data_IF_045026250482
#
_entry.id   IF_045026250482
#
_cell.length_a   1.000
_cell.length_b   1.000
_cell.length_c   1.000
_cell.angle_alpha   90.00
_cell.angle_beta   90.00
_cell.angle_gamma   90.00
#
_symmetry.space_group_name_H-M   'P 1'
#
loop_
_entity.id
_entity.type
_entity.pdbx_description
1 polymer ?
#
# COMPACT_ATOMS: atom_id res chain seq x y z
N UNK A 1 40.55 -10.19 16.79
CA UNK A 1 39.82 -9.26 17.35
C UNK A 1 38.69 -8.77 16.85
N UNK A 2 37.39 -9.91 16.22
CA UNK A 2 36.25 -9.10 15.96
C UNK A 2 35.37 -8.54 17.53
N UNK A 3 34.64 -7.74 17.07
CA UNK A 3 34.13 -7.34 18.22
C UNK A 3 32.72 -7.82 18.10
N UNK A 4 31.99 -8.58 19.15
CA UNK A 4 30.66 -8.90 18.98
C UNK A 4 29.71 -8.05 18.68
N UNK A 5 28.81 -7.90 17.71
CA UNK A 5 27.47 -7.21 17.36
C UNK A 5 26.31 -7.55 18.29
N UNK A 6 25.94 -7.83 19.25
CA UNK A 6 24.81 -8.25 20.01
C UNK A 6 24.51 -6.93 20.61
N UNK A 7 23.93 -6.17 19.67
CA UNK A 7 23.30 -5.00 20.08
C UNK A 7 21.63 -5.15 20.28
N UNK A 8 21.36 -6.09 21.15
CA UNK A 8 19.81 -6.02 21.52
C UNK A 8 19.29 -5.32 22.04
N UNK A 9 18.95 -4.04 21.19
CA UNK A 9 17.94 -3.13 21.62
C UNK A 9 16.63 -3.38 22.12
N UNK A 10 16.82 -3.61 23.17
CA UNK A 10 15.76 -3.54 24.17
C UNK A 10 15.35 -2.57 24.53
N UNK A 11 14.38 -2.04 23.81
CA UNK A 11 13.31 -0.74 23.92
C UNK A 11 12.73 -0.62 25.30
N UNK A 12 13.53 -0.35 26.34
CA UNK A 12 13.21 0.07 27.90
C UNK A 12 12.13 1.22 27.79
N UNK A 13 10.90 0.99 27.65
CA UNK A 13 10.09 2.48 27.64
C UNK A 13 9.03 1.82 28.88
N UNK A 14 9.71 2.56 30.33
CA UNK A 14 8.70 2.37 31.21
C UNK A 14 7.95 3.40 31.15
N UNK A 15 6.37 3.34 30.73
CA UNK A 15 5.58 4.22 30.80
C UNK A 15 5.22 4.68 31.80
N UNK A 16 5.26 6.08 32.74
CA UNK A 16 4.78 6.60 33.35
C UNK A 16 3.13 6.35 33.59
N UNK A 17 2.45 5.80 34.76
CA UNK A 17 0.99 5.42 35.14
C UNK A 17 0.00 6.59 34.24
N UNK A 18 0.48 7.88 33.78
CA UNK A 18 -0.33 8.22 33.37
C UNK A 18 -0.33 8.58 31.70
N UNK A 19 0.06 8.59 30.99
CA UNK A 19 -0.02 8.88 29.70
C UNK A 19 -0.63 8.38 28.69
N UNK A 20 -1.80 8.68 27.86
CA UNK A 20 -2.56 8.17 27.01
C UNK A 20 -1.98 7.59 26.04
N UNK A 21 -2.35 6.54 25.54
CA UNK A 21 -2.02 5.81 24.17
C UNK A 21 -1.80 7.01 23.14
N UNK A 22 -2.59 8.17 23.26
CA UNK A 22 -2.09 8.96 22.08
C UNK A 22 -0.49 9.61 22.46
N UNK A 23 -0.25 9.75 23.53
CA UNK A 23 1.14 10.77 24.23
C UNK A 23 1.69 9.60 23.74
N UNK A 24 1.62 8.30 23.57
CA UNK A 24 2.85 7.35 23.71
C UNK A 24 3.31 7.48 22.28
N UNK A 25 1.79 7.19 21.57
CA UNK A 25 2.06 6.87 19.52
C UNK A 25 2.41 8.41 19.37
N UNK A 26 2.35 9.11 19.81
CA UNK A 26 3.06 10.87 19.63
C UNK A 26 4.44 10.65 19.67
N UNK A 27 4.91 10.31 20.69
CA UNK A 27 6.07 9.87 21.17
C UNK A 27 6.92 9.09 20.61
N UNK A 28 6.47 7.94 19.98
CA UNK A 28 7.32 6.87 19.50
C UNK A 28 7.13 7.85 17.56
N UNK A 29 5.85 8.39 17.28
CA UNK A 29 6.33 8.91 16.07
C UNK A 29 6.96 10.33 15.22
N UNK A 30 8.24 10.60 16.49
CA UNK A 30 8.83 11.50 16.75
C UNK A 30 10.35 10.93 16.57
N UNK A 31 10.77 9.56 16.44
CA UNK A 31 11.69 9.34 16.53
C UNK A 31 12.15 8.89 15.13
N UNK A 32 13.08 9.43 14.41
CA UNK A 32 13.22 9.10 12.86
C UNK A 32 14.14 7.61 12.70
N UNK A 33 14.01 7.24 13.75
CA UNK A 33 14.89 5.77 13.58
C UNK A 33 13.92 4.92 12.93
N UNK A 34 13.18 4.77 12.44
CA UNK A 34 11.91 3.54 11.79
C UNK A 34 12.43 2.74 12.60
N UNK A 35 11.49 2.27 13.94
CA UNK A 35 11.75 0.52 14.82
C UNK A 35 11.15 -0.33 13.96
N UNK A 36 11.62 -0.37 12.78
CA UNK A 36 11.39 -2.03 12.18
C UNK A 36 11.58 -3.02 13.12
N UNK A 37 11.30 -3.64 14.24
CA UNK A 37 11.27 -4.72 15.04
C UNK A 37 9.90 -5.53 14.38
N UNK A 38 10.82 -6.69 14.07
CA UNK A 38 10.43 -8.26 12.97
C UNK A 38 10.75 -8.83 14.68
N UNK A 39 9.72 -9.33 15.79
CA UNK A 39 9.99 -10.28 16.73
C UNK A 39 9.54 -11.70 15.63
N UNK A 40 10.13 -12.25 15.45
CA UNK A 40 10.36 -13.77 15.23
C UNK A 40 9.96 -14.76 16.09
N UNK A 41 11.00 -13.96 17.21
CA UNK A 41 11.18 -15.09 18.48
C UNK A 41 11.05 -14.38 20.07
N UNK A 42 9.73 -13.26 20.17
CA UNK A 42 9.50 -13.05 21.30
C UNK A 42 8.95 -13.98 22.09
N UNK A 43 9.35 -14.21 23.75
CA UNK A 43 9.26 -14.89 24.80
C UNK A 43 7.79 -13.89 25.22
N UNK A 44 6.98 -15.03 25.69
CA UNK A 44 5.92 -15.07 26.61
C UNK A 44 6.66 -14.10 28.07
N UNK A 45 5.49 -12.53 28.18
CA UNK A 45 6.03 -11.84 29.57
C UNK A 45 7.30 -11.72 29.15
N UNK A 46 8.06 -11.40 28.21
CA UNK A 46 9.19 -10.42 28.33
C UNK A 46 9.30 -8.73 28.35
N UNK A 47 8.37 -8.58 27.82
CA UNK A 47 7.76 -7.23 27.74
C UNK A 47 6.81 -6.37 28.51
N UNK A 48 6.95 -4.97 28.81
CA UNK A 48 5.48 -4.28 29.18
C UNK A 48 4.59 -3.93 28.13
N UNK A 49 5.13 -3.54 27.16
CA UNK A 49 4.46 -2.76 25.90
C UNK A 49 5.19 -3.74 24.95
N UNK A 50 4.11 -4.08 23.88
CA UNK A 50 4.80 -4.30 22.28
C UNK A 50 4.02 -3.07 20.95
N UNK A 51 4.80 -2.74 20.14
CA UNK A 51 3.99 -2.21 18.98
C UNK A 51 4.13 -3.15 17.75
N UNK A 52 2.97 -3.15 17.26
CA UNK A 52 2.88 -4.08 16.09
C UNK A 52 2.90 -2.98 14.88
N UNK A 53 3.40 -2.78 14.17
CA UNK A 53 3.05 -1.23 13.27
C UNK A 53 2.90 -2.46 11.94
N UNK A 54 2.18 -2.15 10.84
CA UNK A 54 1.57 -3.00 9.95
C UNK A 54 1.03 -4.51 9.73
N UNK A 55 0.40 -4.23 11.03
CA UNK A 55 -0.10 -5.47 11.54
C UNK A 55 -0.72 -6.54 10.77
N UNK A 56 -1.52 -5.55 9.70
CA UNK A 56 -2.41 -6.49 8.56
C UNK A 56 -1.61 -7.28 7.64
N UNK A 57 -0.10 -7.30 7.67
CA UNK A 57 0.43 -8.33 7.28
C UNK A 57 0.84 -9.76 7.61
N UNK A 58 0.39 -9.45 9.17
CA UNK A 58 1.09 -10.77 9.53
C UNK A 58 0.29 -11.99 9.55
N UNK A 59 0.96 -13.33 9.27
CA UNK A 59 0.66 -14.23 8.70
C UNK A 59 0.15 -15.28 9.93
N UNK A 60 0.48 -15.02 10.81
CA UNK A 60 -0.19 -16.24 12.44
C UNK A 60 0.10 -14.93 14.04
N UNK A 61 -0.49 -15.57 14.65
CA UNK A 61 -0.84 -15.30 15.61
C UNK A 61 0.24 -15.78 16.99
N UNK A 62 1.79 -15.85 16.20
CA UNK A 62 2.25 -16.36 17.20
C UNK A 62 2.81 -15.76 18.28
N UNK A 63 3.70 -16.15 19.35
CA UNK A 63 4.49 -16.01 20.57
C UNK A 63 4.64 -15.03 20.88
N UNK A 64 4.56 -13.68 19.65
CA UNK A 64 5.23 -12.15 19.77
C UNK A 64 3.71 -11.58 20.37
N UNK A 65 2.35 -11.81 20.17
CA UNK A 65 1.42 -10.89 20.78
C UNK A 65 1.30 -11.29 22.44
N UNK A 66 1.79 -12.35 23.19
CA UNK A 66 1.70 -13.01 23.56
C UNK A 66 3.13 -12.43 24.85
N UNK A 67 3.86 -12.19 24.44
CA UNK A 67 4.78 -11.87 24.88
C UNK A 67 5.06 -10.42 25.61
N UNK A 68 3.92 -9.86 25.41
CA UNK A 68 4.04 -8.31 26.32
C UNK A 68 2.42 -8.36 26.94
N UNK A 69 2.68 -7.58 27.91
CA UNK A 69 1.34 -7.01 29.14
C UNK A 69 0.53 -6.02 28.25
N UNK A 70 1.08 -5.45 27.21
CA UNK A 70 0.45 -4.49 26.62
C UNK A 70 0.72 -4.81 25.27
N UNK A 71 -0.45 -4.15 24.31
CA UNK A 71 0.17 -4.81 23.10
C UNK A 71 -0.77 -3.61 22.29
N UNK A 72 0.00 -3.17 21.36
CA UNK A 72 -0.89 -2.13 20.36
C UNK A 72 -0.60 -2.84 19.11
N UNK A 73 -1.93 -2.38 18.17
CA UNK A 73 -1.94 -2.89 17.41
C UNK A 73 -2.56 -1.93 16.32
N UNK A 74 -1.18 -1.35 15.27
CA UNK A 74 -1.85 -0.34 14.33
C UNK A 74 -1.56 -1.33 13.10
N UNK A 75 -3.15 -0.98 12.63
CA UNK A 75 -3.80 -2.26 11.30
C UNK A 75 -4.44 -1.26 10.46
N UNK A 76 -4.65 -2.17 9.22
CA UNK A 76 -5.90 -1.19 8.15
C UNK A 76 -5.88 -2.93 7.13
N UNK A 77 -7.49 -2.83 7.44
CA UNK A 77 -8.18 -4.28 6.88
C UNK A 77 -7.51 -3.84 5.11
N UNK A 78 -7.67 -2.86 4.75
CA UNK A 78 -7.76 -2.52 3.30
C UNK A 78 -5.96 -2.51 2.50
N UNK A 79 -5.12 -2.67 3.32
CA UNK A 79 -3.57 -2.78 3.33
C UNK A 79 -3.62 -4.49 3.17
N UNK A 80 -3.98 -5.17 3.45
CA UNK A 80 -3.76 -6.86 3.22
C UNK A 80 -3.70 -7.13 1.78
N UNK A 81 -2.88 -7.34 1.19
CA UNK A 81 -2.43 -7.86 -0.19
C UNK A 81 -2.21 -8.76 -0.67
N UNK A 82 -2.16 -9.82 0.56
CA UNK A 82 -1.94 -11.68 0.30
C UNK A 82 -3.00 -12.15 1.02
N UNK A 83 -3.63 -13.61 0.65
CA UNK A 83 -4.10 -14.52 0.92
C UNK A 83 -3.80 -15.02 2.85
N UNK A 84 -2.23 -14.97 2.32
CA UNK A 84 -2.11 -15.09 3.79
C UNK A 84 -2.09 -14.91 5.22
N UNK A 85 -2.45 -13.03 4.41
CA UNK A 85 -2.52 -12.12 5.34
C UNK A 85 -3.46 -12.37 6.73
N UNK A 86 -3.21 -12.41 8.09
CA UNK A 86 -4.25 -12.74 8.82
C UNK A 86 -4.76 -11.44 9.98
N UNK A 87 -3.91 -10.67 9.42
CA UNK A 87 -4.08 -9.16 10.48
C UNK A 87 -5.21 -8.70 10.22
N UNK A 88 -6.43 -8.88 9.74
CA UNK A 88 -7.93 -8.43 10.24
C UNK A 88 -8.16 -8.00 11.69
N UNK A 89 -8.71 -7.01 12.08
CA UNK A 89 -9.10 -6.24 13.53
C UNK A 89 -10.21 -7.46 14.01
N UNK A 90 -11.33 -7.96 13.38
CA UNK A 90 -11.96 -9.38 14.07
C UNK A 90 -10.90 -10.37 14.41
N UNK A 91 -9.72 -10.88 13.66
CA UNK A 91 -8.71 -12.00 13.84
C UNK A 91 -8.14 -11.49 15.24
N UNK A 92 -7.61 -10.20 15.49
CA UNK A 92 -7.21 -9.22 16.63
C UNK A 92 -8.24 -9.39 17.95
N UNK A 93 -9.28 -9.17 17.86
CA UNK A 93 -10.45 -9.11 18.50
C UNK A 93 -10.94 -10.53 19.03
N UNK A 94 -10.77 -11.45 18.32
CA UNK A 94 -11.32 -12.94 18.61
C UNK A 94 -9.98 -13.43 19.18
N UNK A 95 -8.88 -13.00 18.84
CA UNK A 95 -7.44 -13.49 19.31
C UNK A 95 -7.47 -13.05 20.94
N UNK A 96 -7.61 -11.85 21.19
CA UNK A 96 -7.58 -11.31 22.61
C UNK A 96 -8.73 -11.74 23.52
N UNK A 97 -10.16 -12.10 23.04
CA UNK A 97 -10.96 -12.64 23.79
C UNK A 97 -10.77 -13.98 24.37
N UNK A 98 -9.97 -14.83 23.08
CA UNK A 98 -9.36 -15.99 23.37
C UNK A 98 -8.66 -16.33 24.52
N UNK A 99 -7.86 -15.38 24.37
CA UNK A 99 -6.81 -15.42 25.38
C UNK A 99 -6.91 -14.52 26.52
N UNK A 100 -8.50 -14.05 27.14
CA UNK A 100 -8.40 -13.03 28.07
C UNK A 100 -7.67 -12.10 28.05
N UNK A 101 -7.25 -11.20 27.41
CA UNK A 101 -6.97 -9.95 26.76
C UNK A 101 -8.21 -9.03 26.56
N UNK A 102 -8.11 -7.62 27.90
CA UNK A 102 -9.13 -6.63 27.18
C UNK A 102 -9.15 -6.08 25.63
N UNK A 103 -9.46 -5.91 24.85
CA UNK A 103 -9.08 -5.48 23.85
C UNK A 103 -9.86 -3.73 23.75
N UNK A 104 -9.57 -3.26 23.44
CA UNK A 104 -10.05 -1.90 23.06
C UNK A 104 -9.55 -1.08 21.92
N UNK A 105 -10.49 -0.87 20.86
CA UNK A 105 -10.39 -0.07 19.46
C UNK A 105 -10.25 1.33 19.35
N UNK A 106 -9.55 1.84 18.98
CA UNK A 106 -8.92 3.30 18.68
C UNK A 106 -9.05 3.88 17.17
N UNK A 107 -10.27 3.91 16.35
CA UNK A 107 -10.27 4.27 15.13
C UNK A 107 -9.70 5.63 14.65
N UNK A 108 -8.75 5.20 13.67
CA UNK A 108 -8.09 6.49 13.38
C UNK A 108 -8.76 7.15 11.86
N UNK A 109 -9.68 8.02 12.49
CA UNK A 109 -10.97 8.07 11.18
C UNK A 109 -10.23 9.32 10.27
N UNK A 110 -8.70 10.02 10.45
CA UNK A 110 -8.00 11.63 9.77
C UNK A 110 -6.60 9.98 9.24
N UNK A 111 -6.77 10.42 8.04
CA UNK A 111 -5.91 10.69 7.13
C UNK A 111 -4.96 11.66 7.18
N UNK A 112 -4.02 11.79 7.98
CA UNK A 112 -2.50 12.30 8.32
C UNK A 112 -1.54 12.61 7.25
N UNK A 113 -1.50 11.73 6.84
CA UNK A 113 -0.03 11.71 5.41
C UNK A 113 0.15 12.46 4.73
N UNK A 114 -1.34 13.26 3.84
CA UNK A 114 -1.22 13.85 2.50
C UNK A 114 -2.39 15.39 2.61
N UNK A 115 -2.68 15.47 3.89
CA UNK A 115 -3.88 16.15 3.40
C UNK A 115 -4.64 16.19 2.32
N UNK A 116 -4.89 14.42 1.74
CA UNK A 116 -5.32 13.58 0.72
C UNK A 116 -7.03 13.90 0.87
N UNK A 117 -7.73 14.84 1.91
CA UNK A 117 -9.06 15.27 1.74
C UNK A 117 -10.31 14.31 1.70
N UNK A 118 -10.89 14.28 0.73
CA UNK A 118 -12.05 13.76 0.32
C UNK A 118 -11.25 12.71 -0.56
N UNK A 119 -9.74 12.38 -1.58
CA UNK A 119 -9.56 11.64 -2.08
C UNK A 119 -9.26 10.19 -1.75
N UNK A 120 -9.27 9.81 -0.57
CA UNK A 120 -9.06 8.28 -0.14
C UNK A 120 -10.44 7.91 -0.02
N UNK A 121 -11.61 9.20 0.33
CA UNK A 121 -13.24 8.55 0.61
C UNK A 121 -14.24 8.36 -0.52
N UNK A 122 -13.81 9.24 -1.64
CA UNK A 122 -14.20 8.82 -3.12
C UNK A 122 -13.27 7.94 -3.54
N UNK A 123 -12.03 7.59 -3.37
CA UNK A 123 -11.32 6.29 -3.37
C UNK A 123 -12.07 4.44 -3.19
N UNK A 124 -11.89 4.99 -1.96
CA UNK A 124 -13.27 3.87 -1.36
C UNK A 124 -14.74 3.64 -1.45
N UNK A 125 -15.30 4.88 -1.97
CA UNK A 125 -16.53 4.91 -2.51
C UNK A 125 -16.03 3.97 -3.90
N UNK A 126 -15.13 4.75 -4.86
CA UNK A 126 -14.95 3.86 -6.06
C UNK A 126 -14.68 2.65 -5.61
N UNK A 127 -13.91 1.56 -4.89
CA UNK A 127 -13.72 0.26 -4.63
C UNK A 127 -14.21 -0.36 -4.20
N UNK A 128 -15.24 0.20 -3.19
CA UNK A 128 -15.94 -0.50 -2.13
C UNK A 128 -17.23 -0.24 -2.02
N UNK A 129 -17.61 0.50 -2.48
CA UNK A 129 -19.04 1.46 -2.94
C UNK A 129 -19.00 2.31 -1.20
N UNK A 130 -18.42 2.22 -0.10
CA UNK A 130 -18.16 3.11 0.61
C UNK A 130 -19.12 4.48 0.58
N UNK A 131 -19.92 5.20 1.27
CA UNK A 131 -20.33 6.04 1.46
C UNK A 131 -19.46 7.31 1.62
N UNK A 132 -19.85 8.68 1.92
CA UNK A 132 -18.70 9.65 1.72
C UNK A 132 -19.22 10.78 2.15
N UNK A 133 -19.19 11.94 2.61
CA UNK A 133 -19.18 13.51 2.67
C UNK A 133 -18.78 13.97 1.53
N UNK A 134 -19.66 14.81 0.98
CA UNK A 134 -19.54 15.40 -0.37
C UNK A 134 -18.25 16.98 -0.66
N UNK A 135 -18.44 17.72 0.21
CA UNK A 135 -17.92 18.73 0.70
C UNK A 135 -16.61 19.06 1.15
N UNK A 136 -15.67 18.03 0.96
CA UNK A 136 -14.18 18.15 0.97
C UNK A 136 -13.73 18.01 -0.41
N UNK A 137 -12.90 19.51 -0.82
CA UNK A 137 -11.82 19.22 -1.63
C UNK A 137 -10.72 18.22 -1.89
N UNK A 138 -10.41 17.75 -2.83
CA UNK A 138 -9.63 16.32 -2.80
C UNK A 138 -8.52 16.31 -2.12
N UNK A 139 -7.87 17.35 -1.96
CA UNK A 139 -6.49 17.54 -1.10
C UNK A 139 -5.22 16.92 -1.87
N UNK A 140 -5.65 16.70 -3.01
CA UNK A 140 -4.55 16.51 -3.85
C UNK A 140 -4.81 16.51 -5.68
N UNK A 141 -4.06 17.24 -6.42
CA UNK A 141 -3.99 17.07 -7.54
C UNK A 141 -4.38 15.99 -8.60
N UNK A 142 -5.08 15.89 -8.61
CA UNK A 142 -5.58 14.01 -9.17
C UNK A 142 -6.27 14.58 -10.87
N UNK A 143 -4.67 13.50 -11.95
CA UNK A 143 -5.08 14.09 -12.96
C UNK A 143 -5.36 12.88 -13.88
N UNK A 144 -6.39 12.53 -14.81
CA UNK A 144 -6.71 11.80 -15.86
C UNK A 144 -6.00 12.28 -17.43
N UNK A 145 -5.56 10.95 -18.35
CA UNK A 145 -4.47 10.87 -18.94
C UNK A 145 -5.51 10.28 -20.11
N UNK A 146 -6.32 10.64 -21.33
CA UNK A 146 -6.14 9.70 -22.44
C UNK A 146 -5.13 9.22 -23.11
N UNK A 147 -3.85 9.99 -23.18
CA UNK A 147 -2.44 9.56 -23.60
C UNK A 147 -1.17 9.09 -22.77
N UNK A 148 -0.87 7.89 -22.87
CA UNK A 148 -0.02 7.43 -22.21
C UNK A 148 1.32 8.76 -22.35
N UNK A 149 1.74 9.39 -23.20
CA UNK A 149 2.94 10.42 -23.56
C UNK A 149 2.56 11.31 -22.73
N UNK A 150 0.70 11.91 -22.80
CA UNK A 150 0.79 13.04 -21.33
C UNK A 150 0.95 12.49 -19.94
N UNK A 151 0.97 11.70 -19.66
CA UNK A 151 1.10 11.26 -18.57
C UNK A 151 2.42 11.22 -18.55
N UNK A 152 3.29 10.52 -19.33
CA UNK A 152 4.55 10.33 -19.26
C UNK A 152 5.24 11.98 -19.40
N UNK A 153 5.07 13.05 -19.96
CA UNK A 153 5.44 14.43 -20.31
C UNK A 153 5.11 15.27 -18.34
N UNK A 154 4.28 14.39 -18.33
CA UNK A 154 3.83 15.14 -16.51
C UNK A 154 4.70 14.16 -15.79
N UNK A 155 4.62 13.33 -15.86
CA UNK A 155 5.79 12.91 -14.92
C UNK A 155 7.30 13.03 -15.03
N UNK A 156 7.68 13.53 -15.79
CA UNK A 156 9.01 14.00 -16.88
C UNK A 156 9.09 15.33 -15.75
N UNK A 157 8.37 16.03 -15.65
CA UNK A 157 8.19 17.11 -15.50
C UNK A 157 8.24 17.35 -13.82
N UNK A 158 7.45 16.69 -13.34
CA UNK A 158 7.14 16.18 -11.76
C UNK A 158 8.50 15.70 -11.00
N UNK A 159 9.34 14.72 -11.98
CA UNK A 159 10.75 14.38 -11.57
C UNK A 159 11.51 15.23 -11.51
N UNK A 160 11.72 15.85 -12.49
CA UNK A 160 12.76 17.25 -12.92
C UNK A 160 12.68 18.15 -11.56
N UNK A 161 11.40 18.27 -11.00
CA UNK A 161 11.22 19.02 -9.57
C UNK A 161 11.50 18.05 -8.24
N UNK A 162 11.72 17.25 -8.77
CA UNK A 162 11.50 16.43 -7.31
C UNK A 162 12.38 15.06 -7.13
N UNK A 163 12.91 13.82 -6.74
CA UNK A 163 13.16 12.61 -7.38
C UNK A 163 12.14 11.43 -6.59
N UNK A 164 11.00 12.18 -5.73
CA UNK A 164 9.53 12.02 -5.31
C UNK A 164 8.77 11.64 -6.39
N UNK A 165 8.99 11.23 -7.68
CA UNK A 165 8.25 10.98 -8.26
C UNK A 165 8.13 9.59 -8.69
N UNK A 166 7.28 8.86 -9.27
CA UNK A 166 7.23 7.71 -8.85
C UNK A 166 6.21 6.69 -9.99
N UNK A 167 6.14 5.65 -10.82
CA UNK A 167 5.25 5.44 -11.43
C UNK A 167 5.01 3.97 -10.96
N UNK A 168 3.79 3.54 -10.68
CA UNK A 168 2.99 2.06 -10.51
C UNK A 168 1.87 1.59 -11.34
N UNK A 169 2.46 0.21 -11.33
CA UNK A 169 1.20 -0.49 -11.95
C UNK A 169 1.20 -1.85 -11.58
N UNK A 170 -0.34 -2.07 -11.68
CA UNK A 170 -0.20 -3.58 -10.73
C UNK A 170 0.09 -4.76 -11.66
N UNK A 171 0.23 -5.92 -11.31
CA UNK A 171 0.70 -7.26 -11.11
C UNK A 171 0.39 -8.15 -12.13
N UNK A 172 0.28 -6.87 -13.36
CA UNK A 172 -0.51 -8.13 -14.74
C UNK A 172 0.39 -7.98 -16.05
N UNK A 173 2.21 -8.13 -15.69
CA UNK A 173 3.47 -7.72 -16.48
C UNK A 173 4.11 -8.92 -16.41
N UNK A 174 3.96 -9.60 -17.96
CA UNK A 174 5.38 -10.73 -17.67
C UNK A 174 6.82 -9.93 -17.42
N UNK A 175 6.99 -10.14 -16.42
CA UNK A 175 8.51 -9.97 -15.84
C UNK A 175 9.86 -10.16 -16.31
N UNK A 176 10.00 -9.57 -17.29
CA UNK A 176 11.52 -10.27 -18.16
C UNK A 176 12.63 -10.11 -18.06
N UNK A 177 12.81 -8.65 -17.62
CA UNK A 177 13.78 -7.39 -16.77
C UNK A 177 14.36 -8.68 -15.59
N UNK A 178 13.75 -9.48 -14.82
CA UNK A 178 14.22 -9.84 -13.27
C UNK A 178 15.42 -11.12 -14.22
N UNK A 179 15.21 -11.45 -15.23
CA UNK A 179 16.16 -12.20 -15.98
C UNK A 179 17.08 -12.11 -16.88
N UNK A 180 16.80 -10.96 -17.56
CA UNK A 180 17.19 -10.25 -18.50
C UNK A 180 17.04 -8.63 -18.10
N UNK A 181 18.67 -8.08 -17.36
CA UNK A 181 18.10 -6.43 -17.10
C UNK A 181 17.91 -5.55 -18.26
N UNK A 182 18.45 -6.07 -19.32
CA UNK A 182 18.16 -5.34 -20.91
C UNK A 182 16.65 -5.07 -21.10
N UNK A 183 16.14 -6.34 -20.53
CA UNK A 183 14.58 -6.33 -21.81
C UNK A 183 13.75 -5.27 -20.97
N UNK A 184 12.45 -5.41 -21.97
CA UNK A 184 11.34 -4.02 -21.73
C UNK A 184 9.85 -5.04 -21.28
N UNK A 185 9.60 -4.50 -19.68
CA UNK A 185 8.01 -5.64 -19.30
C UNK A 185 6.79 -4.62 -19.86
N UNK A 186 7.36 -3.33 -19.32
CA UNK A 186 5.86 -2.75 -20.06
C UNK A 186 6.00 -2.12 -21.28
N UNK A 187 5.14 -2.18 -22.23
CA UNK A 187 5.32 -1.91 -23.70
C UNK A 187 3.69 -1.61 -23.84
N UNK A 188 3.65 -0.41 -24.03
CA UNK A 188 2.23 0.02 -24.88
C UNK A 188 2.29 0.73 -25.93
N UNK A 189 1.58 -0.36 -26.92
CA UNK A 189 2.32 0.03 -28.28
C UNK A 189 1.24 1.18 -29.00
N UNK A 190 1.04 1.38 -30.41
CA UNK A 190 0.28 2.03 -30.84
C UNK A 190 0.60 3.81 -30.70
N UNK A 191 1.29 4.13 -29.70
CA UNK A 191 1.87 5.57 -29.72
C UNK A 191 3.28 5.57 -30.65
N UNK A 192 3.34 6.73 -30.73
CA UNK A 192 4.75 7.01 -30.96
C UNK A 192 5.30 8.48 -30.98
N UNK A 193 6.72 8.48 -29.57
CA UNK A 193 7.46 7.13 -29.69
C UNK A 193 6.38 6.05 -28.43
N UNK A 194 6.82 4.96 -28.59
CA UNK A 194 6.35 3.82 -27.93
C UNK A 194 6.52 4.15 -26.43
N UNK A 195 5.50 4.03 -25.43
CA UNK A 195 6.05 3.69 -23.79
C UNK A 195 6.02 2.76 -23.50
N UNK A 196 7.62 2.68 -22.58
CA UNK A 196 8.48 1.40 -22.55
C UNK A 196 9.31 1.43 -21.52
N UNK A 197 8.82 0.91 -20.52
CA UNK A 197 9.38 1.06 -19.42
C UNK A 197 10.09 -0.43 -18.38
N UNK A 198 11.38 -0.81 -17.68
CA UNK A 198 11.04 -1.88 -17.05
C UNK A 198 10.17 -1.87 -15.70
N UNK A 199 9.71 -3.19 -15.23
CA UNK A 199 8.81 -3.32 -14.41
C UNK A 199 9.01 -3.89 -13.16
N UNK A 200 8.59 -3.53 -11.68
CA UNK A 200 9.02 -3.96 -10.25
C UNK A 200 10.89 -4.21 -10.23
N UNK A 201 11.49 -3.19 -9.97
CA UNK A 201 13.07 -2.49 -9.89
C UNK A 201 13.31 -3.59 -8.28
N UNK A 202 13.04 -4.74 -8.88
CA UNK A 202 13.56 -5.68 -7.53
C UNK A 202 14.94 -5.54 -6.61
N UNK A 203 15.97 -6.03 -8.02
CA UNK A 203 17.22 -5.66 -7.44
C UNK A 203 17.81 -3.94 -7.38
N UNK A 204 17.08 -3.09 -7.22
CA UNK A 204 17.45 -1.68 -7.31
C UNK A 204 16.70 -1.33 -6.60
N UNK A 205 15.80 -1.50 -5.76
CA UNK A 205 15.28 -0.73 -5.09
C UNK A 205 15.16 0.52 -4.44
N UNK A 206 16.45 0.52 -3.84
CA UNK A 206 17.15 1.76 -3.26
C UNK A 206 17.40 3.22 -4.29
N UNK A 207 17.78 2.37 -5.04
CA UNK A 207 18.09 3.41 -6.02
C UNK A 207 17.14 4.08 -6.65
N UNK A 208 16.01 2.94 -7.58
CA UNK A 208 14.79 3.25 -8.12
C UNK A 208 13.98 4.43 -6.34
N UNK A 209 14.08 4.08 -5.47
CA UNK A 209 13.78 4.92 -4.86
C UNK A 209 14.16 6.22 -4.72
N UNK A 210 15.50 6.36 -4.87
CA UNK A 210 15.87 7.61 -4.44
C UNK A 210 16.12 8.61 -5.55
N UNK A 211 16.23 8.01 -7.34
CA UNK A 211 16.51 8.98 -8.14
C UNK A 211 15.82 8.11 -9.21
N UNK A 212 14.82 7.30 -9.93
CA UNK A 212 14.49 6.61 -10.54
C UNK A 212 13.26 7.07 -11.02
N UNK A 213 13.17 7.35 -12.69
CA UNK A 213 11.55 7.65 -13.01
C UNK A 213 11.81 6.73 -14.10
N UNK A 214 12.91 5.59 -14.57
CA UNK A 214 12.53 4.97 -15.62
C UNK A 214 12.16 3.31 -15.36
N UNK A 215 11.92 2.88 -14.18
CA UNK A 215 10.68 1.83 -13.98
C UNK A 215 9.74 1.89 -13.05
N UNK A 216 9.28 1.15 -13.16
CA UNK A 216 7.50 1.51 -12.58
C UNK A 216 7.81 0.49 -11.61
N UNK A 217 7.01 0.67 -10.63
CA UNK A 217 6.85 0.15 -9.22
C UNK A 217 5.69 -0.66 -9.36
N UNK A 218 5.58 -1.36 -8.53
CA UNK A 218 4.50 -2.42 -8.40
C UNK A 218 3.73 -1.74 -6.59
N UNK A 219 2.97 -3.39 -6.12
CA UNK A 219 2.56 -3.52 -4.41
C UNK A 219 4.15 -3.57 -3.81
N UNK A 220 4.37 -4.26 -4.05
CA UNK A 220 5.64 -4.66 -3.01
C UNK A 220 6.88 -3.52 -2.51
N UNK A 221 6.58 -2.48 -3.58
CA UNK A 221 7.43 -1.24 -3.81
C UNK A 221 6.75 -0.34 -3.22
N UNK A 222 5.58 -0.43 -2.90
CA UNK A 222 4.38 1.00 -2.64
C UNK A 222 4.48 0.78 -1.32
N UNK A 223 4.42 -0.51 -0.75
CA UNK A 223 3.90 -0.05 1.18
C UNK A 223 4.72 -0.02 1.74
N UNK A 224 4.42 1.05 2.66
CA UNK A 224 5.19 1.59 3.71
C UNK A 224 5.60 3.11 3.09
N UNK A 225 5.61 2.88 1.78
CA UNK A 225 6.12 4.60 0.91
C UNK A 225 5.12 5.99 0.74
N UNK A 226 5.62 6.38 0.81
CA UNK A 226 4.93 7.89 -0.14
C UNK A 226 5.93 8.66 -1.03
N UNK A 227 5.43 9.05 -1.60
CA UNK A 227 5.94 10.04 -2.80
C UNK A 227 5.10 11.29 -3.38
N UNK A 228 5.66 12.17 -3.74
CA UNK A 228 5.26 13.55 -3.99
C UNK A 228 4.38 13.53 -5.01
N UNK A 229 4.68 12.76 -6.35
CA UNK A 229 4.00 12.47 -7.45
C UNK A 229 3.74 11.14 -7.83
N UNK A 230 2.48 10.64 -8.29
CA UNK A 230 2.65 9.20 -8.87
C UNK A 230 1.50 9.39 -9.90
N UNK A 231 2.73 8.77 -11.19
CA UNK A 231 1.79 8.23 -12.16
C UNK A 231 1.35 6.67 -12.16
N UNK A 232 -0.10 6.64 -12.28
CA UNK A 232 -0.20 5.54 -12.42
C UNK A 232 -0.83 4.88 -13.55
N UNK A 233 -0.44 3.81 -13.88
CA UNK A 233 -0.83 3.28 -15.10
C UNK A 233 -2.13 1.73 -14.68
N UNK A 234 -3.15 2.13 -15.50
CA UNK A 234 -4.32 1.22 -14.84
C UNK A 234 -4.74 0.54 -16.00
N UNK A 235 -4.02 -1.14 -15.60
CA UNK A 235 -4.56 -1.79 -16.76
C UNK A 235 -5.90 -2.84 -16.36
N UNK A 236 -5.72 -3.99 -16.99
CA UNK A 236 -6.89 -4.62 -17.48
C UNK A 236 -7.13 -5.74 -16.31
N UNK A 237 -6.24 -5.72 -15.49
CA UNK A 237 -6.55 -7.00 -14.04
C UNK A 237 -7.64 -6.78 -13.35
N UNK A 238 -7.50 -5.37 -13.17
CA UNK A 238 -9.18 -4.66 -12.70
C UNK A 238 -10.03 -3.76 -13.45
N UNK A 239 -11.51 -4.05 -14.26
CA UNK A 239 -11.76 -3.03 -15.17
C UNK A 239 -13.47 -3.43 -14.25
N UNK A 240 -14.08 -1.97 -14.85
CA UNK A 240 -15.42 -1.72 -14.01
C UNK A 240 -16.29 -2.18 -15.50
N UNK A 241 -17.13 -2.57 -15.27
CA UNK A 241 -18.75 -3.62 -16.20
C UNK A 241 -19.80 -3.13 -15.63
N UNK A 242 -21.07 -1.96 -16.17
CA UNK A 242 -21.76 -1.48 -15.59
C UNK A 242 -22.10 -1.21 -14.74
N UNK A 243 -22.56 -1.88 -13.46
CA UNK A 243 -22.35 -1.71 -11.47
C UNK A 243 -21.38 -2.29 -10.98
N UNK A 244 -20.84 -3.09 -11.45
CA UNK A 244 -19.31 -4.21 -10.73
C UNK A 244 -18.00 -4.08 -11.41
N UNK A 245 -17.04 -4.43 -10.12
CA UNK A 245 -15.69 -4.42 -10.60
C UNK A 245 -15.58 -6.44 -11.16
N UNK A 246 -14.83 -6.17 -12.62
CA UNK A 246 -14.57 -7.39 -12.85
C UNK A 246 -12.87 -7.66 -12.53
N UNK A 247 -12.67 -8.99 -12.27
CA UNK A 247 -11.49 -9.69 -11.94
C UNK A 247 -10.62 -10.59 -13.18
N UNK A 248 -10.10 -10.09 -13.76
CA UNK A 248 -9.16 -10.84 -14.89
C UNK A 248 -8.13 -11.38 -14.32
N UNK A 249 -8.23 -12.61 -13.45
CA UNK A 249 -7.41 -13.27 -12.72
C UNK A 249 -6.43 -13.90 -13.61
N UNK A 250 -6.40 -13.82 -14.87
CA UNK A 250 -5.42 -14.58 -16.13
C UNK A 250 -4.48 -13.45 -16.22
N UNK A 251 -4.87 -11.91 -16.10
CA UNK A 251 -3.91 -10.69 -16.34
C UNK A 251 -3.08 -10.92 -15.26
N UNK A 252 -3.32 -11.19 -14.02
CA UNK A 252 -2.49 -11.52 -13.00
C UNK A 252 -1.14 -12.02 -13.00
N UNK A 253 0.25 -11.46 -13.86
CA UNK A 253 1.07 -12.27 -13.77
C UNK A 253 1.06 -13.35 -13.21
N UNK A 254 1.64 -14.70 -13.60
CA UNK A 254 2.08 -15.66 -13.21
C UNK A 254 3.14 -15.40 -11.64
N UNK A 255 3.90 -14.84 -12.04
CA UNK A 255 4.89 -14.05 -10.65
C UNK A 255 4.43 -13.96 -9.69
N UNK A 256 3.36 -13.42 -9.55
CA UNK A 256 2.47 -13.33 -8.10
C UNK A 256 1.21 -14.67 -8.15
N UNK A 257 1.99 -15.47 -7.48
CA UNK A 257 1.78 -17.19 -7.60
C UNK A 257 0.57 -17.13 -6.28
N UNK A 258 1.59 -16.27 -5.31
CA UNK A 258 0.08 -16.26 -3.87
C UNK A 258 -1.01 -15.71 -4.24
N UNK A 259 -0.81 -14.26 -4.94
CA UNK A 259 -2.27 -13.71 -5.07
C UNK A 259 -3.07 -14.43 -6.12
N UNK A 260 -2.36 -14.87 -7.31
CA UNK A 260 -3.53 -16.06 -8.24
C UNK A 260 -4.14 -16.72 -7.30
N UNK A 261 -3.23 -17.89 -6.63
CA UNK A 261 -4.12 -19.15 -6.07
C UNK A 261 -4.75 -18.14 -4.27
N UNK A 262 -4.83 -17.43 -4.11
CA UNK A 262 -5.60 -16.82 -3.16
C UNK A 262 -6.86 -16.66 -3.39
N UNK A 263 -7.02 -16.06 -4.76
CA UNK A 263 -7.99 -15.44 -5.59
C UNK A 263 -8.67 -16.72 -6.27
N UNK A 264 -8.19 -17.52 -6.81
CA UNK A 264 -8.90 -18.40 -7.56
C UNK A 264 -9.21 -20.11 -6.16
N UNK A 265 -8.57 -20.02 -5.35
CA UNK A 265 -9.36 -20.98 -4.58
C UNK A 265 -10.16 -19.97 -3.35
N UNK A 266 -10.47 -18.72 -3.29
CA UNK A 266 -11.30 -18.30 -2.29
C UNK A 266 -11.65 -16.92 -2.93
N UNK A 267 -13.19 -17.15 -3.82
CA UNK A 267 -13.68 -15.43 -4.31
C UNK A 267 -14.05 -14.30 -3.34
N UNK A 268 -14.09 -14.68 -2.21
CA UNK A 268 -13.93 -13.92 -1.02
C UNK A 268 -12.36 -12.89 -1.17
N UNK A 269 -11.61 -13.51 -1.54
CA UNK A 269 -10.15 -12.94 -1.87
C UNK A 269 -10.28 -11.90 -2.99
N UNK A 270 -11.13 -11.65 -3.74
CA UNK A 270 -11.30 -11.10 -4.79
C UNK A 270 -10.73 -9.22 -4.50
N UNK A 271 -11.44 -8.51 -3.02
CA UNK A 271 -10.59 -7.87 -2.63
C UNK A 271 -9.76 -7.45 -2.25
N UNK A 272 -8.70 -8.50 -2.64
CA UNK A 272 -7.26 -8.17 -1.95
C UNK A 272 -6.66 -7.42 -3.40
N UNK A 273 -7.33 -7.40 -4.78
CA UNK A 273 -7.02 -7.19 -5.83
C UNK A 273 -7.20 -5.32 -5.48
N UNK A 274 -8.51 -5.27 -5.03
CA UNK A 274 -9.14 -3.81 -4.34
C UNK A 274 -7.73 -3.10 -3.71
N UNK A 275 -7.70 -3.66 -2.57
CA UNK A 275 -6.55 -3.12 -1.68
C UNK A 275 -5.62 -2.94 -2.59
N UNK A 276 -4.97 -3.63 -3.32
CA UNK A 276 -3.68 -3.43 -3.58
C UNK A 276 -3.63 -2.01 -4.66
N UNK A 277 -4.89 -1.97 -5.26
CA UNK A 277 -5.20 -0.90 -6.01
C UNK A 277 -4.57 0.45 -5.25
N UNK A 278 -5.85 0.09 -4.04
CA UNK A 278 -6.45 1.10 -2.86
C UNK A 278 -4.59 1.97 -2.19
N UNK A 279 -4.09 0.84 -2.22
CA UNK A 279 -2.54 1.44 -1.55
C UNK A 279 -1.79 2.04 -2.46
N UNK A 280 -1.50 1.49 -3.78
CA UNK A 280 -0.94 2.10 -4.70
C UNK A 280 -1.56 3.46 -5.18
N UNK A 281 -2.40 3.95 -4.99
CA UNK A 281 -3.13 4.92 -5.42
C UNK A 281 -3.48 5.64 -4.36
N UNK A 282 -3.11 5.54 -3.32
CA UNK A 282 -2.70 6.68 -2.18
C UNK A 282 -1.56 6.53 -1.81
N UNK A 283 -0.57 6.19 -2.45
CA UNK A 283 0.73 7.01 -2.63
C UNK A 283 1.48 8.40 -2.86
N UNK A 284 0.69 8.67 -3.77
CA UNK A 284 0.63 10.46 -4.11
C UNK A 284 0.27 11.21 -2.72
N UNK A 285 1.12 12.35 -2.51
CA UNK A 285 0.96 13.50 -1.63
C UNK A 285 0.53 14.78 -2.13
N UNK A 286 0.91 14.54 -3.40
CA UNK A 286 0.94 16.23 -3.98
C UNK A 286 0.16 16.16 -4.99
N UNK A 287 0.23 15.24 -5.90
CA UNK A 287 -0.23 14.83 -6.94
C UNK A 287 -0.17 13.28 -8.02
N UNK A 288 -1.57 12.68 -8.21
CA UNK A 288 -1.90 11.60 -9.06
C UNK A 288 -1.96 11.73 -10.26
N UNK A 289 -1.17 11.55 -11.16
CA UNK A 289 -1.28 10.93 -13.07
C UNK A 289 -2.20 9.53 -13.30
N UNK A 290 -2.92 9.47 -13.71
CA UNK A 290 -3.48 8.37 -14.03
C UNK A 290 -3.48 8.49 -15.38
N UNK A 291 -3.50 7.03 -16.47
CA UNK A 291 -3.71 6.40 -17.48
C UNK A 291 -4.13 5.12 -17.64
N UNK A 292 -5.46 5.03 -18.10
CA UNK A 292 -6.38 3.84 -17.91
C UNK A 292 -6.59 3.19 -19.54
N UNK A 293 -6.09 1.72 -19.35
CA UNK A 293 -6.05 1.07 -20.88
C UNK A 293 -7.58 0.82 -21.24
N UNK A 294 -8.66 0.62 -20.25
CA UNK A 294 -9.92 0.20 -20.28
C UNK A 294 -11.02 1.77 -20.17
N UNK A 295 -11.72 1.82 -21.45
CA UNK A 295 -12.51 3.36 -20.95
C UNK A 295 -13.55 3.35 -20.10
N UNK A 296 -14.21 2.42 -20.30
CA UNK A 296 -15.19 2.28 -19.16
C UNK A 296 -14.99 2.05 -17.55
N UNK A 297 -14.02 1.96 -17.42
CA UNK A 297 -13.58 1.87 -16.24
C UNK A 297 -12.73 3.37 -15.88
N UNK A 298 -11.85 4.12 -16.95
CA UNK A 298 -11.63 5.63 -16.88
C UNK A 298 -12.81 6.28 -16.78
N UNK A 299 -14.11 6.13 -17.01
CA UNK A 299 -15.29 7.13 -16.96
C UNK A 299 -15.77 7.04 -15.70
N UNK A 300 -15.95 5.70 -15.45
CA UNK A 300 -16.28 5.23 -13.54
C UNK A 300 -15.09 6.33 -12.76
N UNK A 301 -14.25 5.72 -13.31
CA UNK A 301 -12.98 6.71 -12.03
C UNK A 301 -13.24 8.54 -12.04
N UNK A 302 -13.63 8.73 -13.56
CA UNK A 302 -13.89 10.09 -13.54
C UNK A 302 -15.17 10.33 -12.68
N UNK A 303 -15.94 9.67 -12.93
CA UNK A 303 -17.83 10.08 -12.35
C UNK A 303 -17.57 9.99 -11.10
N UNK A 304 -16.92 8.87 -10.45
CA UNK A 304 -16.68 8.84 -8.82
C UNK A 304 -15.58 9.63 -8.18
N UNK A 305 -14.85 9.98 -8.76
CA UNK A 305 -13.72 10.56 -7.99
C UNK A 305 -13.20 12.59 -8.70
N UNK A 306 -14.01 12.76 -9.28
CA UNK A 306 -12.92 13.52 -10.21
C UNK A 306 -14.63 14.73 -10.38
N UNK A 307 -15.86 14.45 -10.70
CA UNK A 307 -17.01 14.98 -10.58
C UNK A 307 -17.16 15.30 -9.59
N UNK A 308 -17.67 16.65 -9.57
CA UNK A 308 -18.00 17.92 -8.51
C UNK A 308 -19.33 17.67 -8.50
N UNK A 309 -20.16 16.68 -7.55
CA UNK A 309 -21.45 16.91 -7.45
C UNK A 309 -22.55 17.92 -7.29
#
# INVERSE_FOLDING_TARGET
>A
MHPNSNNNYRCKYTLPKSRTIKQVLDGLCNDESGIRAVFLDAVRGQHDLLVIDEAHRITEFSNAISSAQIVIVLQDDRQRVRGNEIGKKNNFKNFAVRNGYKFTEFPLDYQKRSGLGSYVDRLDKLLYGDEYQKDVGLGIDVKVYDDIQDLERWMNNCHNFTPSAKYYASYCWEWKSRNKPTEIDIKIPKINPVFQKQWNPWDDQYKWYLDSIDKVGCIYTAQGLGFDYVGFIWWDDLVWRTDHWEFNIDKVTQYDYQLRNSIENNANNQELLLNIYRVMLTRAKKGLGIWFKDEETKQHFKDVCLLEG
#
